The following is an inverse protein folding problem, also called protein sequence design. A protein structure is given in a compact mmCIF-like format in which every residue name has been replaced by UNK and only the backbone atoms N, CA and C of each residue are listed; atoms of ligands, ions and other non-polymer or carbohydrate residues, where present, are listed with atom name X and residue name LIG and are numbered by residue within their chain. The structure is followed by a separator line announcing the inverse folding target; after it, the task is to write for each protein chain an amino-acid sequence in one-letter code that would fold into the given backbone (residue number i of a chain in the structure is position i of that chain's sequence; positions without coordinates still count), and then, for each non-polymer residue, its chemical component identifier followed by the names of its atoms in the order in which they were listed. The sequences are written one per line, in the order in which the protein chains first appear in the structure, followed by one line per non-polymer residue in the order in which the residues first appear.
data_IF_357408504003
#
_entry.id   IF_357408504003
#
_cell.length_a   1.000
_cell.length_b   1.000
_cell.length_c   1.000
_cell.angle_alpha   90.00
_cell.angle_beta   90.00
_cell.angle_gamma   90.00
#
_symmetry.space_group_name_H-M   'P 1'
#
loop_
_entity.id
_entity.type
_entity.pdbx_description
1 polymer ?
#
# COMPACT_ATOMS: atom_id res chain seq x y z
N UNK A 1 1.43 6.31 13.88
CA UNK A 1 2.64 6.83 13.85
C UNK A 1 2.81 5.77 12.67
N UNK A 2 4.56 5.86 12.44
CA UNK A 2 4.95 4.97 11.76
C UNK A 2 5.08 3.16 12.44
N UNK A 3 4.91 2.70 12.38
CA UNK A 3 4.93 1.22 12.94
C UNK A 3 5.91 0.03 12.46
N UNK A 4 6.52 -0.38 11.30
CA UNK A 4 7.58 -1.06 10.51
C UNK A 4 7.54 -0.12 9.78
N UNK A 5 9.17 -0.36 9.52
CA UNK A 5 10.09 -0.03 8.03
C UNK A 5 11.46 -0.71 7.39
N UNK A 6 11.12 -0.27 6.50
CA UNK A 6 12.31 -1.08 5.60
C UNK A 6 13.34 -0.15 4.73
N UNK A 7 14.35 -0.57 4.27
CA UNK A 7 15.46 0.60 3.49
C UNK A 7 16.03 -0.46 2.66
N UNK A 8 16.05 -0.12 1.38
CA UNK A 8 16.95 -1.10 -0.03
C UNK A 8 17.57 -0.12 -0.66
N UNK A 9 18.24 -0.49 -1.31
CA UNK A 9 18.75 0.47 -2.69
C UNK A 9 18.28 -0.25 -3.78
N UNK A 10 18.17 0.58 -4.63
CA UNK A 10 17.67 0.23 -6.33
C UNK A 10 18.73 0.23 -7.04
N UNK A 11 18.70 -0.68 -8.38
CA UNK A 11 19.60 -0.81 -9.40
C UNK A 11 20.32 0.63 -9.70
N UNK A 12 20.26 1.59 -9.41
CA UNK A 12 20.94 2.86 -9.97
C UNK A 12 21.38 3.96 -8.66
N UNK A 13 21.27 2.77 -7.12
CA UNK A 13 21.85 3.27 -6.27
C UNK A 13 20.84 4.27 -4.97
N UNK A 14 19.87 4.58 -5.99
CA UNK A 14 18.84 5.43 -5.01
C UNK A 14 18.17 4.90 -3.59
N UNK A 15 18.50 5.75 -2.56
CA UNK A 15 18.19 4.83 -1.63
C UNK A 15 16.46 5.07 -1.50
N UNK A 16 15.38 3.85 -1.18
CA UNK A 16 14.60 3.46 -0.85
C UNK A 16 13.79 3.70 0.71
N UNK A 17 12.93 4.08 0.83
CA UNK A 17 12.51 3.82 2.55
C UNK A 17 11.04 3.60 2.15
N UNK A 18 10.30 2.50 2.86
CA UNK A 18 9.11 1.44 2.73
C UNK A 18 8.56 2.62 4.65
N UNK A 19 7.51 2.55 4.89
CA UNK A 19 7.03 2.46 5.84
C UNK A 19 5.69 2.64 5.91
N UNK A 20 4.98 1.41 6.94
CA UNK A 20 4.04 1.03 7.44
C UNK A 20 3.69 2.06 8.50
N UNK A 21 2.33 2.81 8.40
CA UNK A 21 1.99 3.58 9.72
C UNK A 21 0.35 3.05 10.31
N UNK A 22 0.40 3.34 11.13
CA UNK A 22 -0.64 2.43 12.13
C UNK A 22 -0.99 4.06 12.87
N UNK A 23 -2.50 4.65 12.62
CA UNK A 23 -2.45 5.40 13.36
C UNK A 23 -3.10 5.58 14.98
N UNK A 24 -3.26 3.96 15.22
CA UNK A 24 -3.14 3.67 16.91
C UNK A 24 -2.18 3.22 17.30
N UNK A 25 -0.68 2.93 16.66
CA UNK A 25 0.56 2.66 16.95
C UNK A 25 1.31 4.04 17.68
N UNK A 26 1.71 3.50 19.19
CA UNK A 26 2.43 4.51 20.14
C UNK A 26 3.71 4.05 20.45
N UNK A 27 4.53 3.04 19.86
CA UNK A 27 5.85 2.57 20.27
C UNK A 27 6.40 2.64 19.86
N UNK A 28 7.64 2.50 20.24
CA UNK A 28 8.85 2.38 19.02
C UNK A 28 8.79 1.68 17.70
N UNK A 29 9.33 1.74 16.51
CA UNK A 29 9.46 1.53 15.04
C UNK A 29 10.18 0.39 14.94
N UNK A 30 9.79 -0.75 14.39
CA UNK A 30 10.78 -2.15 14.19
C UNK A 30 10.88 -1.34 12.97
N UNK A 31 12.04 -2.05 12.71
CA UNK A 31 12.82 -2.54 11.17
C UNK A 31 12.17 -3.99 11.18
N UNK A 32 12.04 -4.11 9.73
CA UNK A 32 11.54 -4.99 8.85
C UNK A 32 12.46 -5.51 7.41
N UNK A 33 12.43 -7.27 7.32
CA UNK A 33 13.21 -7.17 6.40
C UNK A 33 12.09 -7.30 4.67
N UNK A 34 12.50 -7.47 3.76
CA UNK A 34 11.33 -7.72 2.26
C UNK A 34 12.24 -6.78 0.96
N UNK A 35 10.88 -7.09 0.66
CA UNK A 35 11.31 -6.12 -1.15
C UNK A 35 10.03 -5.48 -1.50
N UNK A 36 9.75 -4.67 -2.60
CA UNK A 36 8.77 -3.58 -2.67
C UNK A 36 9.01 -3.60 -4.60
N UNK A 37 7.86 -4.34 -5.07
CA UNK A 37 7.42 -3.88 -6.35
C UNK A 37 6.36 -2.59 -6.67
N UNK A 38 6.58 -1.36 -7.79
CA UNK A 38 6.01 -0.05 -7.31
C UNK A 38 5.80 -0.48 -9.07
N UNK A 39 4.21 -0.58 -8.75
CA UNK A 39 3.60 -0.73 -10.19
C UNK A 39 2.56 0.18 -11.17
N UNK A 40 2.98 0.81 -12.04
CA UNK A 40 2.32 1.46 -12.30
C UNK A 40 0.95 1.10 -13.41
N UNK A 41 -0.48 1.13 -13.31
CA UNK A 41 -1.56 0.73 -14.30
C UNK A 41 -1.51 1.10 -15.57
N UNK A 42 -1.15 -0.38 -16.42
CA UNK A 42 -1.02 0.53 -17.83
C UNK A 42 -2.21 1.37 -18.40
N UNK A 43 -1.75 2.56 -19.32
CA UNK A 43 -2.30 3.12 -20.01
C UNK A 43 -3.10 2.24 -21.00
N UNK A 44 -4.71 1.75 -20.96
CA UNK A 44 -5.42 1.55 -21.69
C UNK A 44 -5.83 2.20 -22.86
N UNK A 45 -6.02 3.57 -22.78
CA UNK A 45 -6.18 4.56 -23.25
C UNK A 45 -5.23 5.56 -23.37
N UNK A 46 -4.79 6.49 -24.29
CA UNK A 46 -4.34 7.54 -24.73
C UNK A 46 -5.33 8.61 -23.58
N UNK A 47 -6.21 8.77 -23.72
CA UNK A 47 -7.18 9.68 -22.75
C UNK A 47 -7.35 9.53 -21.57
N UNK A 48 -6.28 8.75 -21.25
CA UNK A 48 -6.54 8.19 -19.26
C UNK A 48 -5.49 9.48 -18.68
N UNK A 49 -5.68 9.95 -18.14
CA UNK A 49 -5.25 11.42 -17.82
C UNK A 49 -4.82 10.87 -16.65
N UNK A 50 -5.56 9.43 -15.48
CA UNK A 50 -5.21 9.45 -13.91
C UNK A 50 -4.87 8.13 -14.62
N UNK A 51 -3.58 7.81 -13.66
CA UNK A 51 -2.66 6.23 -13.78
C UNK A 51 -2.95 6.27 -12.50
N UNK A 52 -3.53 5.39 -12.01
CA UNK A 52 -3.24 4.69 -10.31
C UNK A 52 -1.71 3.94 -10.10
N UNK A 53 -1.70 3.90 -9.24
CA UNK A 53 -0.51 3.15 -8.96
C UNK A 53 -0.72 1.86 -7.83
N UNK A 54 -0.27 1.07 -7.29
CA UNK A 54 0.07 -0.45 -6.62
C UNK A 54 1.29 -0.47 -6.17
N UNK A 55 1.51 -1.23 -4.72
CA UNK A 55 2.87 -2.13 -4.43
C UNK A 55 2.52 -3.39 -4.00
N UNK A 56 3.48 -4.14 -4.32
CA UNK A 56 3.41 -5.52 -4.26
C UNK A 56 4.31 -5.48 -3.20
N UNK A 57 4.53 -5.98 -2.08
CA UNK A 57 5.01 -5.97 -0.69
C UNK A 57 5.33 -7.10 -0.05
N UNK A 58 6.45 -7.79 -0.58
CA UNK A 58 6.54 -8.96 0.35
C UNK A 58 7.53 -9.26 1.31
N UNK A 59 7.59 -9.23 2.90
CA UNK A 59 8.00 -9.26 3.80
C UNK A 59 8.57 -10.51 4.22
N UNK A 60 9.87 -10.34 4.97
CA UNK A 60 10.20 -12.38 5.85
C UNK A 60 9.65 -11.85 7.48
N UNK A 61 8.63 -12.72 7.81
CA UNK A 61 7.93 -12.77 8.62
C UNK A 61 9.04 -13.64 9.95
N UNK A 62 9.38 -12.39 11.07
CA UNK A 62 10.09 -13.07 12.23
C UNK A 62 9.44 -12.75 13.32
N UNK A 63 10.38 -12.92 14.57
CA UNK A 63 9.49 -13.07 15.90
C UNK A 63 9.18 -11.34 16.06
N UNK A 64 9.56 -10.55 15.26
CA UNK A 64 9.03 -9.16 14.96
C UNK A 64 7.76 -8.27 14.42
N UNK A 65 7.64 -9.19 13.53
CA UNK A 65 6.48 -9.63 12.11
C UNK A 65 5.74 -10.34 11.72
N UNK A 66 4.24 -10.74 12.27
CA UNK A 66 3.37 -11.73 12.11
C UNK A 66 2.56 -11.55 11.20
N UNK A 67 2.01 -12.51 10.08
CA UNK A 67 0.78 -12.08 9.45
C UNK A 67 -0.16 -11.57 10.10
N UNK A 68 -0.52 -11.74 12.10
CA UNK A 68 -1.43 -11.14 12.31
C UNK A 68 -1.64 -9.92 12.54
N UNK A 69 -0.07 -9.53 12.80
CA UNK A 69 0.34 -8.11 13.48
C UNK A 69 -0.14 -7.06 12.30
N UNK A 70 -0.57 -7.17 10.91
CA UNK A 70 -0.97 -6.59 9.53
C UNK A 70 -1.88 -7.27 9.46
N UNK A 71 -2.53 -8.19 9.91
CA UNK A 71 -4.37 -8.41 9.50
C UNK A 71 -4.52 -7.95 10.00
N UNK A 72 -6.08 -7.27 9.46
CA UNK A 72 -7.17 -6.32 10.66
C UNK A 72 -8.45 -6.65 9.35
N UNK A 73 -9.50 -6.41 10.07
CA UNK A 73 -10.86 -5.73 9.01
C UNK A 73 -11.28 -4.43 8.95
N UNK A 74 -10.00 -3.74 9.46
CA UNK A 74 -10.46 -2.11 8.99
C UNK A 74 -8.95 -1.46 7.79
N UNK A 75 -10.27 -1.50 6.92
CA UNK A 75 -9.77 -1.31 5.33
C UNK A 75 -8.53 0.05 5.24
N UNK A 76 -8.58 0.81 6.51
CA UNK A 76 -7.64 1.92 6.37
C UNK A 76 -7.19 1.73 7.34
N UNK A 77 -6.46 1.24 8.48
CA UNK A 77 -5.86 1.11 9.37
C UNK A 77 -4.43 1.09 9.26
N UNK A 78 -3.83 0.91 8.22
CA UNK A 78 -2.82 0.42 7.78
C UNK A 78 -2.17 1.43 6.83
N UNK A 79 -1.67 2.65 6.40
CA UNK A 79 -1.21 3.55 5.28
C UNK A 79 0.36 3.21 5.47
N UNK A 80 0.11 3.16 3.91
CA UNK A 80 2.19 2.87 3.11
C UNK A 80 2.26 3.93 2.81
N UNK A 81 3.47 4.09 3.47
CA UNK A 81 4.49 5.32 2.22
C UNK A 81 5.59 4.55 2.04
N UNK A 82 5.75 5.12 0.42
CA UNK A 82 7.56 4.83 0.00
C UNK A 82 7.75 5.77 -0.22
N UNK A 83 9.14 6.04 0.04
CA UNK A 83 10.10 7.66 -0.40
C UNK A 83 11.35 7.04 -1.22
N UNK A 84 11.69 7.74 -2.13
CA UNK A 84 12.70 7.53 -3.05
C UNK A 84 13.67 8.96 -2.75
N UNK A 85 14.81 8.41 -1.92
CA UNK A 85 15.87 9.86 -1.65
C UNK A 85 15.23 10.67 -0.93
N UNK A 86 14.73 10.26 0.99
CA UNK A 86 13.83 11.33 1.31
C UNK A 86 11.91 11.76 0.45
N UNK A 87 12.79 11.56 -1.08
CA UNK A 87 11.18 11.95 -1.59
C UNK A 87 9.94 11.09 -1.73
N UNK A 88 8.49 11.59 -0.98
CA UNK A 88 7.80 10.58 -1.17
C UNK A 88 7.23 10.30 -2.99
N UNK A 89 7.26 9.35 -3.06
CA UNK A 89 6.72 8.47 -4.47
C UNK A 89 5.10 7.55 -4.43
N UNK A 90 4.97 7.21 -3.28
CA UNK A 90 3.58 6.36 -3.28
C UNK A 90 3.18 6.80 -1.82
N UNK A 91 2.01 6.91 -2.00
CA UNK A 91 1.01 6.67 -0.44
C UNK A 91 -0.09 6.28 -0.84
N UNK A 92 -0.70 5.25 -0.11
CA UNK A 92 -1.61 4.68 0.09
C UNK A 92 -1.97 3.56 1.53
N UNK A 93 -2.88 2.78 0.91
CA UNK A 93 -3.44 1.92 1.94
C UNK A 93 -3.73 0.34 1.91
N UNK A 94 -2.76 0.02 2.60
CA UNK A 94 -2.95 -1.68 2.52
C UNK A 94 -3.80 -2.57 2.56
N UNK A 95 -4.46 -3.62 1.48
CA UNK A 95 -5.40 -3.89 1.18
C UNK A 95 -5.75 -5.29 2.36
N UNK A 96 -6.75 -5.68 3.21
CA UNK A 96 -6.77 -6.19 3.97
C UNK A 96 -7.04 -8.01 3.25
N UNK A 97 -7.64 -8.31 2.54
CA UNK A 97 -7.89 -8.82 1.89
C UNK A 97 -6.94 -9.31 0.92
N UNK A 98 -5.96 -8.78 0.40
CA UNK A 98 -4.78 -9.55 -0.11
C UNK A 98 -3.64 -9.08 0.39
N UNK A 99 -3.54 -9.72 2.23
CA UNK A 99 -2.46 -10.33 2.93
C UNK A 99 -2.48 -12.12 2.65
N UNK A 100 -1.50 -12.33 2.77
CA UNK A 100 -1.60 -13.60 3.01
C UNK A 100 -0.13 -14.16 2.79
N UNK A 101 0.14 -15.46 3.57
CA UNK A 101 1.37 -15.87 3.72
C UNK A 101 1.59 -17.77 3.45
N UNK A 102 3.20 -18.09 2.78
CA UNK A 102 3.40 -19.04 2.27
C UNK A 102 3.97 -19.92 3.04
N UNK A 103 3.26 -20.99 3.41
CA UNK A 103 3.65 -22.48 4.59
C UNK A 103 4.69 -22.58 4.52
N UNK A 104 5.63 -22.58 3.06
CA UNK A 104 6.71 -23.06 2.39
C UNK A 104 7.91 -22.83 2.94
N UNK A 105 8.46 -23.73 4.36
CA UNK A 105 9.87 -23.78 4.71
C UNK A 105 10.52 -22.75 5.67
N UNK A 106 11.17 -22.79 6.23
CA UNK A 106 12.14 -21.96 7.36
C UNK A 106 12.16 -20.20 7.46
N UNK A 107 11.55 -19.60 5.99
CA UNK A 107 11.49 -18.47 6.27
C UNK A 107 10.01 -18.35 5.59
N UNK A 108 9.32 -17.51 6.57
CA UNK A 108 7.46 -17.26 5.82
C UNK A 108 7.83 -15.70 5.13
N UNK A 109 7.39 -15.88 3.98
CA UNK A 109 6.82 -14.80 3.48
C UNK A 109 5.83 -14.13 3.85
N UNK A 110 5.33 -12.89 4.18
CA UNK A 110 4.10 -12.29 3.83
C UNK A 110 3.83 -11.40 2.41
N UNK A 111 2.81 -11.67 1.71
CA UNK A 111 2.76 -10.77 0.52
C UNK A 111 1.48 -9.95 0.91
N UNK A 112 1.94 -8.94 0.40
CA UNK A 112 0.46 -8.13 0.62
C UNK A 112 0.67 -6.95 -0.66
N UNK A 113 -0.68 -6.30 -0.83
CA UNK A 113 -1.20 -5.33 -2.07
C UNK A 113 -1.31 -3.98 -1.17
N UNK A 114 -0.53 -2.88 -1.95
CA UNK A 114 -1.06 -1.46 -1.41
C UNK A 114 -1.68 -0.92 -2.68
N UNK A 115 -2.62 -0.35 -2.46
CA UNK A 115 -3.38 0.34 -3.30
C UNK A 115 -3.70 2.29 -2.83
N UNK A 116 -3.23 2.72 -4.13
CA UNK A 116 -3.12 4.87 -3.86
C UNK A 116 -4.33 5.31 -3.82
N UNK A 117 -4.89 6.48 -3.42
CA UNK A 117 -6.05 7.13 -3.40
C UNK A 117 -7.09 7.16 -4.90
N UNK A 118 -5.93 7.01 -6.16
CA UNK A 118 -6.81 6.72 -7.44
C UNK A 118 -7.48 5.78 -7.52
N UNK A 119 -6.79 4.66 -6.94
CA UNK A 119 -6.92 3.05 -7.24
C UNK A 119 -8.82 3.13 -6.29
N UNK A 120 -8.89 3.50 -5.54
CA UNK A 120 -9.75 3.68 -4.44
C UNK A 120 -10.51 4.54 -4.81
N UNK A 121 -10.55 5.83 -5.57
CA UNK A 121 -11.80 6.19 -5.86
C UNK A 121 -12.22 5.28 -7.61
N UNK A 122 -11.42 4.76 -8.16
CA UNK A 122 -11.95 4.31 -9.64
C UNK A 122 -13.30 2.81 -8.89
N UNK A 123 -12.90 2.53 -7.61
CA UNK A 123 -13.80 1.67 -7.29
C UNK A 123 -15.10 1.99 -6.02
N UNK A 124 -15.10 3.53 -6.42
CA UNK A 124 -16.42 4.21 -5.41
C UNK A 124 -17.16 4.08 -6.94
N UNK A 125 -18.36 3.81 -6.62
CA UNK A 125 -19.96 3.98 -7.32
C UNK A 125 -20.10 5.30 -6.51
N UNK A 126 -20.15 6.52 -7.87
CA UNK A 126 -21.24 8.07 -7.13
C UNK A 126 -22.23 7.59 -7.59
N UNK A 127 -23.03 7.03 -6.46
CA UNK A 127 -24.24 6.47 -6.08
C UNK A 127 -25.01 7.17 -5.06
N UNK A 128 -26.14 8.32 -5.06
CA UNK A 128 -26.52 8.75 -3.87
C UNK A 128 -27.01 7.47 -2.34
N UNK A 129 -27.55 8.01 -1.94
CA UNK A 129 -28.01 7.44 -1.13
C UNK A 129 -29.06 6.50 -1.39
N UNK A 130 -30.07 7.25 -2.33
CA UNK A 130 -31.41 6.59 -2.96
C UNK A 130 -31.27 5.26 -4.10
N UNK A 131 -29.45 5.40 -4.30
CA UNK A 131 -29.01 4.40 -5.55
C UNK A 131 -29.05 4.92 -6.55
N UNK A 132 -29.52 6.50 -6.97
CA UNK A 132 -28.91 7.05 -8.16
C UNK A 132 -27.99 7.41 -8.25
N UNK A 133 -27.25 7.43 -9.78
CA UNK A 133 -26.37 8.71 -9.86
C UNK A 133 -26.01 9.75 -9.73
N UNK A 134 -25.13 10.21 -8.94
CA UNK A 134 -24.67 12.12 -9.29
C UNK A 134 -24.63 12.06 -10.79
N UNK A 135 -25.52 12.69 -11.22
CA UNK A 135 -25.47 13.62 -12.52
C UNK A 135 -25.08 15.10 -11.79
N UNK A 136 -23.89 15.53 -11.84
CA UNK A 136 -23.28 16.98 -11.89
C UNK A 136 -22.88 17.29 -13.31
N UNK A 137 -23.01 18.47 -13.29
CA UNK A 137 -22.41 19.49 -13.80
C UNK A 137 -20.89 20.21 -13.67
N UNK A 138 -20.45 19.82 -14.08
CA UNK A 138 -18.99 20.54 -13.61
C UNK A 138 -19.41 21.76 -14.56
N UNK A 139 -19.57 22.87 -13.20
CA UNK A 139 -19.55 24.29 -13.79
C UNK A 139 -18.51 24.94 -13.36
N UNK A 140 -17.12 24.83 -14.38
CA UNK A 140 -15.93 25.97 -14.60
C UNK A 140 -16.03 26.88 -13.88
#
# INVERSE_FOLDING_TARGET
MVKYWLTYKGIEGDTYLLEILDSSFEGQKTEIHGHVDHNYASRKDLMQSIISSSLDITLEADENLTLQDLYTEEESKFKIRLKRNDQTIFYGILKPDGIWEDFVSNRWEISMDAMDGLSIIKELSFVKDDGTFYIGKITQ
#
